data_IF_184126745333
#
_entry.id   IF_184126745333
#
_cell.length_a   1.000
_cell.length_b   1.000
_cell.length_c   1.000
_cell.angle_alpha   90.00
_cell.angle_beta   90.00
_cell.angle_gamma   90.00
#
_symmetry.space_group_name_H-M   'P 1'
#
loop_
_entity.id
_entity.type
_entity.pdbx_description
1 polymer ?
#
# COMPACT_ATOMS: atom_id res chain seq x y z
N UNK A 1 -35.51 11.20 49.58
CA UNK A 1 -35.75 10.95 47.49
C UNK A 1 -36.84 12.30 47.13
N UNK A 2 -38.33 11.66 47.62
CA UNK A 2 -38.85 12.84 46.74
C UNK A 2 -39.13 14.44 47.36
N UNK A 3 -38.30 14.33 49.04
CA UNK A 3 -38.11 15.91 49.57
C UNK A 3 -36.89 16.60 48.46
N UNK A 4 -36.05 15.84 48.26
CA UNK A 4 -34.52 16.40 47.84
C UNK A 4 -35.56 16.55 45.95
N UNK A 5 -36.21 15.95 45.76
CA UNK A 5 -36.75 15.94 43.55
C UNK A 5 -37.63 17.18 43.95
N UNK A 6 -38.57 17.23 45.24
CA UNK A 6 -39.18 18.47 45.66
C UNK A 6 -38.52 20.07 45.30
N UNK A 7 -37.49 19.70 46.38
CA UNK A 7 -36.75 21.24 46.40
C UNK A 7 -36.06 21.58 45.46
N UNK A 8 -35.26 20.28 44.53
CA UNK A 8 -34.90 20.81 43.02
C UNK A 8 -35.21 21.71 42.61
N UNK A 9 -36.64 20.75 42.38
CA UNK A 9 -37.96 21.44 41.35
C UNK A 9 -38.21 22.62 41.71
N UNK A 10 -38.39 23.30 42.87
CA UNK A 10 -38.34 24.22 43.33
C UNK A 10 -37.73 25.37 42.96
N UNK A 11 -36.50 25.00 43.12
CA UNK A 11 -34.75 25.63 43.00
C UNK A 11 -34.88 25.96 41.74
N UNK A 12 -35.11 25.06 40.37
CA UNK A 12 -35.24 24.93 39.14
C UNK A 12 -36.13 26.21 38.71
N UNK A 13 -37.39 26.08 39.31
CA UNK A 13 -38.68 26.62 38.68
C UNK A 13 -38.57 28.38 39.22
N UNK A 14 -38.37 28.42 40.27
CA UNK A 14 -37.53 29.85 40.74
C UNK A 14 -36.50 30.51 39.98
N UNK A 15 -35.34 29.66 39.78
CA UNK A 15 -34.71 30.45 39.11
C UNK A 15 -34.40 29.77 37.39
N UNK A 16 -36.09 29.66 36.88
CA UNK A 16 -35.88 29.03 35.68
C UNK A 16 -35.14 30.20 34.57
N UNK A 17 -35.13 31.38 34.56
CA UNK A 17 -35.33 32.72 34.22
C UNK A 17 -33.56 32.57 33.78
N UNK A 18 -32.78 32.56 35.00
CA UNK A 18 -31.36 32.59 34.97
C UNK A 18 -30.91 30.86 34.56
N UNK A 19 -31.32 29.94 34.84
CA UNK A 19 -30.85 28.64 34.47
C UNK A 19 -30.93 28.45 32.83
N UNK A 20 -32.08 29.22 32.48
CA UNK A 20 -32.65 29.58 31.01
C UNK A 20 -31.18 30.54 30.34
N UNK A 21 -31.04 31.32 30.99
CA UNK A 21 -30.16 32.40 30.38
C UNK A 21 -28.44 32.12 30.34
N UNK A 22 -28.30 31.18 31.59
CA UNK A 22 -26.94 30.53 32.15
C UNK A 22 -27.10 29.25 30.73
N UNK A 23 -27.86 28.69 30.34
CA UNK A 23 -28.06 27.58 29.04
C UNK A 23 -27.77 27.85 28.09
N UNK A 24 -28.52 29.27 27.56
CA UNK A 24 -28.22 29.77 26.59
C UNK A 24 -26.74 30.24 26.37
N UNK A 25 -26.45 30.82 26.54
CA UNK A 25 -25.37 31.48 27.31
C UNK A 25 -23.88 30.38 26.78
N UNK A 26 -23.88 29.44 27.65
CA UNK A 26 -23.10 27.94 27.28
C UNK A 26 -23.87 27.46 26.07
N UNK A 27 -24.77 27.42 25.20
CA UNK A 27 -25.06 26.87 24.04
C UNK A 27 -24.57 27.54 22.95
N UNK A 28 -24.56 29.32 23.19
CA UNK A 28 -23.84 30.44 22.13
C UNK A 28 -22.25 30.37 22.19
N UNK A 29 -21.73 29.69 23.47
CA UNK A 29 -20.19 29.55 23.27
C UNK A 29 -19.98 28.31 22.73
N UNK A 30 -20.56 27.04 22.77
CA UNK A 30 -20.30 25.99 22.71
C UNK A 30 -20.79 26.22 21.18
N UNK A 31 -21.66 26.72 20.42
CA UNK A 31 -21.77 27.03 18.96
C UNK A 31 -20.77 27.87 18.13
N UNK A 32 -20.40 28.68 19.18
CA UNK A 32 -18.95 30.28 18.53
C UNK A 32 -18.16 29.18 18.58
N UNK A 33 -17.73 28.12 19.18
CA UNK A 33 -16.66 27.57 19.85
C UNK A 33 -16.46 26.21 18.65
N UNK A 34 -17.41 25.53 18.30
CA UNK A 34 -17.53 24.95 17.36
C UNK A 34 -17.41 24.93 15.72
N UNK A 35 -17.93 26.40 15.80
CA UNK A 35 -17.74 27.30 14.31
C UNK A 35 -16.53 27.64 14.31
N UNK A 36 -15.70 27.96 15.21
CA UNK A 36 -14.45 28.16 14.93
C UNK A 36 -13.41 27.31 15.03
N UNK A 37 -13.81 26.19 15.29
CA UNK A 37 -13.03 24.92 15.25
C UNK A 37 -13.23 24.26 13.73
N UNK A 38 -14.91 24.41 13.34
CA UNK A 38 -14.61 23.99 11.95
C UNK A 38 -13.69 24.48 10.78
N UNK A 39 -13.62 26.12 10.62
CA UNK A 39 -12.86 26.53 10.32
C UNK A 39 -11.60 26.45 10.46
N UNK A 40 -10.92 26.51 11.40
CA UNK A 40 -9.64 26.45 11.72
C UNK A 40 -9.45 24.62 11.47
N UNK A 41 -10.13 23.41 11.22
CA UNK A 41 -10.32 22.34 10.34
C UNK A 41 -9.72 22.74 9.03
N UNK A 42 -9.78 23.83 8.23
CA UNK A 42 -9.88 24.01 6.96
C UNK A 42 -7.79 24.47 6.76
N UNK A 43 -7.39 24.40 7.83
CA UNK A 43 -6.07 25.12 7.83
C UNK A 43 -4.84 23.45 8.68
N UNK A 44 -3.97 23.16 7.01
CA UNK A 44 -3.72 21.77 7.96
C UNK A 44 -3.12 21.70 8.75
N UNK A 45 -2.46 22.97 10.07
CA UNK A 45 -1.51 23.42 10.71
C UNK A 45 -2.50 23.23 11.97
N UNK A 46 -3.89 23.02 11.77
CA UNK A 46 -4.41 23.01 13.19
C UNK A 46 -4.79 21.83 13.54
N UNK A 47 -4.80 20.67 12.41
CA UNK A 47 -4.74 19.34 12.78
C UNK A 47 -3.84 18.95 14.33
N UNK A 48 -2.71 19.41 13.93
CA UNK A 48 -1.66 18.86 15.05
C UNK A 48 -1.71 19.32 16.88
N UNK A 49 -3.33 20.35 17.01
CA UNK A 49 -2.98 21.06 18.39
C UNK A 49 -3.79 20.34 18.77
N UNK A 50 -4.50 19.48 18.33
CA UNK A 50 -5.66 18.39 18.36
C UNK A 50 -5.31 16.74 18.42
N UNK A 51 -4.71 16.45 17.40
CA UNK A 51 -4.18 14.69 17.03
C UNK A 51 -2.62 14.90 17.03
N UNK A 52 -1.98 13.74 17.62
CA UNK A 52 -0.77 13.46 17.21
C UNK A 52 -0.49 13.14 15.60
N UNK A 53 -0.54 14.22 14.80
CA UNK A 53 -0.86 14.39 13.62
C UNK A 53 0.99 14.70 12.94
N UNK A 54 1.68 15.58 13.98
CA UNK A 54 3.17 16.02 13.21
C UNK A 54 3.74 15.08 12.22
N UNK A 55 4.57 14.10 12.46
CA UNK A 55 4.53 13.40 11.23
C UNK A 55 3.60 13.25 9.86
N UNK A 56 2.84 12.90 9.99
CA UNK A 56 1.61 13.18 8.67
C UNK A 56 1.54 14.54 8.06
N UNK A 57 1.52 15.37 8.88
CA UNK A 57 1.89 16.70 8.16
C UNK A 57 3.53 17.87 7.50
N UNK A 58 4.15 16.61 8.29
CA UNK A 58 5.83 16.96 7.90
C UNK A 58 5.79 16.37 6.48
N UNK A 59 5.46 15.43 6.34
CA UNK A 59 5.08 14.13 4.92
C UNK A 59 4.21 15.05 4.21
N UNK A 60 3.15 14.98 5.00
CA UNK A 60 2.39 16.40 3.36
C UNK A 60 2.96 17.40 3.32
N UNK A 61 3.40 18.17 3.91
CA UNK A 61 4.42 19.38 3.28
C UNK A 61 5.44 19.02 1.86
N UNK A 62 6.11 17.46 1.97
CA UNK A 62 6.88 17.45 1.40
C UNK A 62 6.02 16.38 0.19
N UNK A 63 5.31 16.18 0.39
CA UNK A 63 4.55 15.08 -0.68
C UNK A 63 3.83 16.07 -1.90
N UNK A 64 3.47 15.96 -3.14
CA UNK A 64 2.48 16.18 -4.08
C UNK A 64 1.65 16.56 -3.92
N UNK A 65 1.27 16.98 -2.61
CA UNK A 65 -0.13 17.39 -2.10
C UNK A 65 -0.49 18.23 -1.44
N UNK A 66 1.09 18.77 -1.39
CA UNK A 66 1.18 19.51 -0.18
C UNK A 66 -0.02 21.26 -0.41
N UNK A 67 -0.14 20.91 -2.10
CA UNK A 67 -1.41 22.60 -2.01
C UNK A 67 -2.87 22.00 -1.48
N UNK A 68 -3.18 20.95 -1.13
CA UNK A 68 -4.40 20.15 -0.61
C UNK A 68 -4.69 19.91 0.86
N UNK A 69 -5.73 20.70 1.04
CA UNK A 69 -6.22 21.22 2.42
C UNK A 69 -6.59 19.34 3.45
N UNK A 70 -5.89 18.91 4.21
CA UNK A 70 -6.18 17.52 4.72
C UNK A 70 -7.62 17.29 4.71
N UNK A 71 -8.86 17.98 4.64
CA UNK A 71 -9.81 17.73 4.84
C UNK A 71 -10.75 17.93 3.77
N UNK A 72 -10.20 17.39 2.59
CA UNK A 72 -10.63 17.38 0.75
C UNK A 72 -10.32 15.66 1.20
N UNK A 73 -9.55 15.09 0.99
CA UNK A 73 -9.34 13.78 1.59
C UNK A 73 -10.26 12.96 3.01
N UNK A 74 -9.25 13.81 3.96
CA UNK A 74 -10.31 13.77 5.49
C UNK A 74 -11.30 14.31 6.09
N UNK A 75 -12.49 13.74 5.36
CA UNK A 75 -13.92 14.47 5.34
C UNK A 75 -14.39 14.28 7.12
N UNK A 76 -14.97 15.38 7.68
CA UNK A 76 -15.30 15.27 9.36
C UNK A 76 -16.44 15.97 9.15
N UNK A 77 -17.23 14.75 9.93
CA UNK A 77 -18.60 15.61 10.43
C UNK A 77 -18.33 16.28 11.47
N UNK A 78 -19.20 17.36 11.35
CA UNK A 78 -19.70 18.36 12.85
C UNK A 78 -19.72 17.50 14.07
N UNK A 79 -20.23 16.56 13.97
CA UNK A 79 -20.78 15.81 15.30
C UNK A 79 -19.12 14.71 15.84
N UNK A 80 -18.49 14.42 14.37
CA UNK A 80 -17.04 13.60 14.90
C UNK A 80 -15.96 14.81 15.07
N UNK A 81 -15.97 16.07 15.25
CA UNK A 81 -15.46 17.16 15.57
C UNK A 81 -15.81 16.94 16.87
N UNK A 82 -16.91 17.28 17.07
CA UNK A 82 -17.42 17.55 18.86
C UNK A 82 -16.72 16.21 19.57
N UNK A 83 -16.98 14.97 19.31
CA UNK A 83 -16.91 13.89 19.86
C UNK A 83 -15.20 13.42 20.18
N UNK A 84 -14.69 14.06 19.16
CA UNK A 84 -13.24 13.75 18.97
C UNK A 84 -12.45 15.01 20.21
N UNK A 85 -13.04 15.95 19.88
CA UNK A 85 -12.57 17.67 20.96
C UNK A 85 -13.09 16.88 22.58
N UNK A 86 -13.95 16.29 22.78
CA UNK A 86 -14.52 15.88 23.79
C UNK A 86 -13.56 14.42 24.39
N UNK A 87 -13.08 13.50 23.57
CA UNK A 87 -12.22 12.19 23.85
C UNK A 87 -10.93 12.64 24.33
N UNK A 88 -10.63 13.84 23.39
CA UNK A 88 -9.10 14.60 23.76
C UNK A 88 -8.83 15.19 25.09
N UNK A 89 -10.35 15.94 25.41
CA UNK A 89 -10.24 16.59 26.85
C UNK A 89 -10.20 15.45 27.91
N UNK A 90 -10.98 14.60 27.54
CA UNK A 90 -10.97 13.38 29.01
C UNK A 90 -10.21 12.18 29.03
N UNK A 91 -9.01 12.50 28.22
CA UNK A 91 -8.23 11.34 28.04
C UNK A 91 -8.04 10.22 26.97
N UNK A 92 -9.57 10.10 26.26
CA UNK A 92 -9.78 8.76 25.88
C UNK A 92 -9.90 8.89 24.60
N UNK A 93 -8.76 9.38 24.17
CA UNK A 93 -8.09 9.47 22.62
C UNK A 93 -7.29 8.51 22.07
N UNK A 94 -7.79 8.03 20.84
CA UNK A 94 -6.38 7.05 20.18
C UNK A 94 -5.54 7.64 19.85
N UNK A 95 -4.01 7.23 20.80
CA UNK A 95 -2.88 7.95 19.87
C UNK A 95 -2.19 7.35 18.42
N UNK A 96 -3.40 6.20 17.92
CA UNK A 96 -2.93 5.69 16.42
C UNK A 96 -4.42 5.76 15.77
N UNK A 97 -4.70 7.10 15.10
CA UNK A 97 -5.54 7.23 14.47
C UNK A 97 -5.74 6.28 13.43
N UNK A 98 -6.36 5.39 12.37
CA UNK A 98 -6.40 5.29 11.06
C UNK A 98 -7.74 5.73 10.74
N UNK A 99 -7.01 6.03 9.26
CA UNK A 99 -7.85 7.07 8.63
C UNK A 99 -8.54 6.09 7.62
N UNK A 100 -9.97 6.50 7.28
CA UNK A 100 -10.57 5.38 6.08
C UNK A 100 -11.22 6.44 5.10
N UNK A 101 -10.31 7.07 4.19
CA UNK A 101 -10.41 7.97 2.92
C UNK A 101 -11.62 7.08 1.48
N UNK A 102 -12.26 6.79 1.57
CA UNK A 102 -13.18 6.79 0.85
C UNK A 102 -13.14 7.19 -0.66
N UNK A 103 -12.55 6.75 -2.00
CA UNK A 103 -12.02 7.00 -3.28
C UNK A 103 -12.65 7.67 -3.85
N UNK A 104 -14.00 8.14 -3.56
CA UNK A 104 -14.85 9.35 -4.21
C UNK A 104 -13.75 10.73 -3.83
N UNK A 105 -13.08 10.58 -2.99
CA UNK A 105 -12.57 12.10 -2.41
C UNK A 105 -11.37 12.19 -3.50
N UNK A 106 -10.91 11.36 -3.52
CA UNK A 106 -9.49 11.30 -4.60
C UNK A 106 -9.96 11.03 -6.37
N UNK A 107 -10.93 10.56 -6.86
CA UNK A 107 -11.95 10.91 -7.76
C UNK A 107 -12.96 12.24 -7.49
N UNK A 108 -12.90 13.29 -6.95
CA UNK A 108 -13.35 14.13 -7.40
C UNK A 108 -12.90 15.07 -8.32
N UNK A 109 -14.52 15.74 -8.85
CA UNK A 109 -13.92 16.82 -10.49
C UNK A 109 -12.87 17.49 -10.19
N UNK A 110 -12.35 18.18 -8.94
CA UNK A 110 -11.38 18.90 -8.88
C UNK A 110 -10.03 18.01 -8.42
N UNK A 111 -9.76 17.27 -8.59
CA UNK A 111 -8.80 16.13 -8.26
C UNK A 111 -8.61 14.95 -9.64
N UNK A 112 -8.78 13.68 -9.24
CA UNK A 112 -8.12 12.70 -10.37
C UNK A 112 -9.45 12.15 -10.45
N UNK A 113 -9.92 12.78 -11.26
CA UNK A 113 -12.02 12.26 -12.11
C UNK A 113 -11.11 11.35 -13.13
N UNK A 114 -12.50 10.51 -13.36
CA UNK A 114 -11.84 9.68 -14.41
C UNK A 114 -10.35 8.72 -14.60
N UNK A 115 -9.36 8.91 -13.48
CA UNK A 115 -8.55 8.36 -13.86
C UNK A 115 -8.20 7.19 -14.07
N UNK A 116 -9.37 6.29 -13.47
CA UNK A 116 -9.67 4.77 -13.65
C UNK A 116 -9.24 4.66 -15.23
N UNK A 117 -10.37 5.04 -15.77
CA UNK A 117 -10.56 4.68 -17.00
C UNK A 117 -9.60 5.62 -18.53
N UNK A 118 -8.33 6.40 -17.65
CA UNK A 118 -7.29 7.28 -18.61
C UNK A 118 -6.08 6.09 -19.18
N UNK A 119 -6.62 5.39 -19.05
CA UNK A 119 -5.58 3.73 -19.43
C UNK A 119 -4.01 3.93 -18.39
N UNK A 120 -3.20 3.32 -19.34
CA UNK A 120 -1.77 2.94 -18.75
C UNK A 120 -0.83 4.49 -17.90
N UNK A 121 -0.52 3.64 -17.00
CA UNK A 121 0.38 4.81 -15.72
C UNK A 121 1.29 4.28 -15.83
N UNK A 122 2.66 4.87 -15.36
CA UNK A 122 3.90 4.94 -15.71
C UNK A 122 4.44 5.55 -14.02
N UNK A 123 5.11 4.65 -13.49
CA UNK A 123 5.83 4.76 -12.10
C UNK A 123 7.14 4.04 -12.69
N UNK A 124 8.45 5.05 -12.80
CA UNK A 124 10.01 4.69 -13.01
C UNK A 124 9.75 4.00 -14.51
N UNK A 125 10.26 2.69 -14.22
CA UNK A 125 10.21 1.85 -15.23
C UNK A 125 8.69 1.28 -15.52
N UNK A 126 8.35 0.82 -14.22
CA UNK A 126 6.65 0.25 -14.59
C UNK A 126 5.82 0.97 -15.00
N UNK A 127 4.93 -0.11 -16.28
CA UNK A 127 3.97 0.47 -16.45
C UNK A 127 2.75 -0.48 -16.31
N UNK A 128 1.69 0.18 -15.61
CA UNK A 128 0.40 -0.77 -15.39
C UNK A 128 -1.07 -0.38 -15.77
N UNK A 129 -1.97 -0.69 -15.56
CA UNK A 129 -3.27 -0.17 -16.13
C UNK A 129 -4.12 0.24 -14.65
N UNK A 130 -4.79 1.43 -13.88
CA UNK A 130 -5.45 1.28 -13.02
C UNK A 130 -7.00 0.72 -13.95
N UNK A 131 -7.35 0.40 -14.78
CA UNK A 131 -8.50 -0.40 -15.13
C UNK A 131 -8.52 -2.19 -14.78
N UNK A 132 -7.44 -2.09 -14.83
CA UNK A 132 -7.25 -3.79 -14.85
C UNK A 132 -7.09 -3.83 -13.37
N UNK A 133 -6.43 -2.84 -12.38
CA UNK A 133 -6.27 -3.49 -10.54
C UNK A 133 -8.02 -3.18 -9.97
N UNK A 134 -8.32 -2.07 -10.87
CA UNK A 134 -9.35 -1.29 -9.97
C UNK A 134 -11.02 -1.77 -9.96
N UNK A 135 -10.99 -2.19 -11.27
CA UNK A 135 -12.53 -3.11 -12.04
C UNK A 135 -12.85 -4.43 -11.49
N UNK A 136 -11.72 -5.34 -11.11
CA UNK A 136 -12.13 -6.48 -10.43
C UNK A 136 -11.57 -6.80 -9.43
N UNK A 137 -12.22 -8.08 -8.89
CA UNK A 137 -11.39 -8.50 -7.11
C UNK A 137 -10.26 -9.23 -7.66
N UNK A 138 -9.50 -8.67 -7.08
CA UNK A 138 -8.48 -9.39 -6.71
C UNK A 138 -7.99 -10.14 -5.31
N UNK A 139 -8.16 -11.44 -5.91
CA UNK A 139 -7.96 -12.63 -4.49
C UNK A 139 -9.06 -12.29 -3.51
N UNK A 140 -9.99 -11.43 -3.79
CA UNK A 140 -11.14 -11.89 -3.36
C UNK A 140 -11.46 -10.36 -2.60
N UNK A 141 -11.08 -9.20 -3.21
CA UNK A 141 -10.93 -8.42 -2.66
C UNK A 141 -11.03 -7.32 -3.41
N UNK A 142 -11.40 -5.48 -3.10
CA UNK A 142 -11.73 -4.21 -4.35
C UNK A 142 -10.53 -3.66 -3.55
N UNK A 143 -9.75 -3.55 -4.66
CA UNK A 143 -8.84 -2.88 -4.36
C UNK A 143 -9.32 -1.02 -4.40
N UNK A 144 -8.57 -0.41 -3.45
CA UNK A 144 -8.93 0.83 -3.02
C UNK A 144 -7.70 1.89 -3.86
N UNK A 145 -7.65 3.91 -3.96
CA UNK A 145 -6.42 4.33 -4.45
C UNK A 145 -5.27 3.85 -2.95
N UNK A 146 -5.77 3.78 -1.96
CA UNK A 146 -5.04 3.87 -0.87
C UNK A 146 -4.89 2.40 -0.14
N UNK A 147 -4.75 1.07 -1.64
CA UNK A 147 -4.04 0.47 -1.79
C UNK A 147 -2.70 0.57 -2.05
N UNK A 148 -2.71 1.07 -3.28
CA UNK A 148 -1.25 1.46 -3.63
C UNK A 148 -0.76 2.33 -3.20
N UNK A 149 -1.55 3.85 -3.21
CA UNK A 149 -1.26 5.06 -2.83
C UNK A 149 -0.81 5.39 -1.36
N UNK A 150 -0.05 4.66 -0.75
CA UNK A 150 -0.16 4.76 0.90
C UNK A 150 0.54 5.90 1.52
N UNK A 151 -0.01 6.39 2.50
CA UNK A 151 -0.34 7.47 3.53
C UNK A 151 1.39 7.89 4.05
N UNK A 152 2.61 7.16 4.22
CA UNK A 152 3.67 7.17 4.27
C UNK A 152 4.63 6.21 3.90
N UNK A 153 5.25 6.52 2.66
CA UNK A 153 6.15 6.12 1.79
C UNK A 153 7.37 6.82 1.67
N UNK A 154 8.69 6.14 2.72
CA UNK A 154 9.75 7.06 2.44
C UNK A 154 9.90 8.86 2.83
N UNK A 155 8.90 8.76 3.70
CA UNK A 155 8.43 10.22 4.22
C UNK A 155 7.92 11.39 3.87
N UNK A 156 7.03 10.65 2.24
CA UNK A 156 5.88 11.72 1.26
C UNK A 156 4.25 10.91 1.97
N UNK A 157 3.42 11.82 2.14
CA UNK A 157 1.99 11.66 1.98
C UNK A 157 1.37 11.36 1.36
N UNK A 158 0.72 10.24 0.76
CA UNK A 158 0.18 9.46 -0.03
C UNK A 158 0.97 9.14 -1.69
N UNK A 159 1.70 8.06 -1.50
CA UNK A 159 2.53 7.92 -2.66
C UNK A 159 2.49 6.58 -2.62
N UNK A 160 2.97 6.00 -4.22
CA UNK A 160 2.80 4.47 -4.36
C UNK A 160 3.95 3.52 -3.76
N UNK A 161 3.54 3.14 -3.51
CA UNK A 161 4.49 1.89 -2.22
C UNK A 161 4.80 0.50 -3.45
N UNK A 162 5.50 0.44 -4.13
CA UNK A 162 6.06 -0.47 -5.04
C UNK A 162 5.96 -2.21 -4.32
N UNK A 163 6.16 -2.10 -2.64
CA UNK A 163 5.58 -3.22 -2.06
C UNK A 163 4.64 -3.98 -2.21
N UNK A 164 3.78 -3.41 -2.34
CA UNK A 164 2.13 -3.71 -2.70
C UNK A 164 2.02 -4.49 -4.35
N UNK A 165 2.63 -4.16 -4.91
CA UNK A 165 2.99 -4.77 -6.21
C UNK A 165 3.42 -6.69 -6.43
N UNK A 166 4.69 -5.86 -5.37
CA UNK A 166 5.29 -7.58 -5.09
C UNK A 166 4.96 -8.34 -4.74
N UNK A 167 4.22 -8.03 -3.28
CA UNK A 167 3.20 -8.93 -2.52
C UNK A 167 2.06 -9.68 -3.63
N UNK A 168 1.47 -8.97 -4.56
CA UNK A 168 0.22 -9.41 -4.84
C UNK A 168 0.70 -10.33 -6.44
N UNK A 169 1.99 -9.93 -6.86
CA UNK A 169 2.51 -10.35 -8.15
C UNK A 169 3.63 -11.91 -7.98
N UNK A 170 4.28 -11.72 -7.07
CA UNK A 170 5.14 -12.93 -6.20
C UNK A 170 4.73 -13.89 -5.17
N UNK A 171 4.20 -13.47 -4.58
CA UNK A 171 3.27 -14.59 -3.81
C UNK A 171 2.63 -15.52 -3.92
N UNK A 172 2.81 -16.64 -3.23
CA UNK A 172 2.67 -18.43 -4.13
C UNK A 172 2.95 -18.22 -5.72
N UNK A 173 4.04 -17.55 -6.21
CA UNK A 173 4.17 -17.61 -7.10
C UNK A 173 5.77 -18.49 -7.59
N UNK A 174 6.15 -19.36 -8.55
CA UNK A 174 7.21 -19.81 -8.74
C UNK A 174 8.75 -19.12 -9.09
N UNK A 175 9.66 -19.43 -8.19
CA UNK A 175 11.08 -18.70 -8.18
C UNK A 175 11.23 -18.30 -9.89
N UNK A 176 11.65 -16.92 -10.19
CA UNK A 176 12.25 -16.72 -11.63
C UNK A 176 10.59 -16.39 -12.23
N UNK A 177 9.63 -16.59 -11.44
CA UNK A 177 8.66 -15.50 -12.25
C UNK A 177 7.33 -14.64 -11.58
N UNK A 178 6.63 -14.31 -12.23
CA UNK A 178 5.98 -13.17 -11.91
C UNK A 178 4.58 -13.39 -12.24
N UNK A 179 3.05 -13.27 -11.64
CA UNK A 179 2.11 -13.31 -11.89
C UNK A 179 1.65 -12.36 -13.45
N UNK A 180 1.15 -12.29 -14.46
CA UNK A 180 1.00 -11.70 -15.61
C UNK A 180 2.55 -11.26 -16.30
N UNK A 181 3.82 -11.98 -15.84
CA UNK A 181 5.02 -12.09 -16.46
C UNK A 181 6.12 -10.92 -16.22
N UNK A 182 6.81 -11.02 -16.54
CA UNK A 182 8.06 -9.95 -16.32
C UNK A 182 7.94 -8.84 -17.16
N UNK A 183 7.24 -9.01 -18.73
CA UNK A 183 7.12 -7.95 -19.29
C UNK A 183 5.93 -7.28 -19.01
N UNK A 184 4.80 -7.88 -18.24
CA UNK A 184 3.25 -6.84 -17.47
C UNK A 184 4.02 -6.00 -16.68
N UNK A 185 5.42 -5.55 -16.53
CA UNK A 185 5.67 -4.74 -15.38
C UNK A 185 6.47 -3.69 -16.12
N UNK A 186 8.05 -4.42 -16.61
CA UNK A 186 8.90 -4.10 -16.68
C UNK A 186 9.26 -3.37 -18.45
N UNK A 187 7.85 -4.10 -18.98
CA UNK A 187 8.17 -4.36 -20.65
C UNK A 187 9.07 -5.09 -21.24
N UNK A 188 9.62 -5.59 -22.87
CA UNK A 188 10.43 -6.81 -23.14
C UNK A 188 11.63 -5.67 -23.23
N UNK A 189 12.59 -6.41 -22.31
CA UNK A 189 13.93 -5.76 -22.66
C UNK A 189 14.60 -6.00 -24.01
N UNK A 190 15.09 -4.66 -24.46
CA UNK A 190 15.85 -4.11 -25.84
C UNK A 190 17.08 -4.31 -25.68
N UNK A 191 17.73 -4.12 -24.25
CA UNK A 191 19.03 -3.84 -24.25
C UNK A 191 20.27 -5.11 -24.08
N UNK A 192 21.24 -4.97 -24.89
CA UNK A 192 22.62 -6.15 -24.80
C UNK A 192 23.26 -5.78 -23.15
N UNK A 193 23.56 -6.33 -22.69
CA UNK A 193 23.93 -5.97 -21.14
C UNK A 193 25.43 -7.03 -21.13
N UNK A 194 26.01 -6.59 -20.24
CA UNK A 194 27.05 -7.61 -20.49
C UNK A 194 27.36 -8.19 -18.81
N UNK A 195 26.94 -9.74 -19.10
CA UNK A 195 27.51 -10.17 -17.58
C UNK A 195 28.41 -11.22 -17.04
N UNK A 196 29.39 -11.15 -16.28
CA UNK A 196 30.34 -12.12 -16.34
C UNK A 196 30.92 -12.36 -17.53
N UNK A 197 31.65 -11.30 -17.93
CA UNK A 197 32.40 -11.23 -19.30
C UNK A 197 31.88 -11.50 -20.94
N UNK A 198 30.55 -11.44 -20.40
CA UNK A 198 30.17 -12.06 -21.90
C UNK A 198 28.74 -11.50 -22.19
N UNK A 199 28.85 -10.38 -23.78
CA UNK A 199 27.58 -9.79 -24.05
C UNK A 199 26.65 -10.68 -24.41
N UNK A 200 25.01 -10.27 -23.51
CA UNK A 200 23.96 -11.26 -23.92
C UNK A 200 23.13 -9.73 -24.52
N UNK A 201 22.44 -10.25 -25.38
CA UNK A 201 20.88 -9.76 -26.46
C UNK A 201 19.75 -10.16 -25.66
N UNK A 202 19.20 -9.49 -24.82
CA UNK A 202 17.89 -9.61 -24.71
C UNK A 202 16.60 -10.56 -25.63
N UNK A 203 16.71 -9.36 -26.59
CA UNK A 203 16.15 -9.39 -28.13
C UNK A 203 16.35 -10.70 -28.83
N UNK A 204 18.03 -11.26 -29.08
CA UNK A 204 17.85 -12.66 -29.77
C UNK A 204 17.68 -13.79 -29.09
N UNK A 205 18.30 -13.74 -28.06
CA UNK A 205 17.40 -15.04 -26.88
C UNK A 205 15.84 -14.98 -26.60
N UNK A 206 15.47 -14.07 -26.58
CA UNK A 206 14.06 -13.73 -26.66
C UNK A 206 12.83 -14.43 -28.14
N UNK A 207 13.53 -14.05 -28.93
CA UNK A 207 13.55 -14.38 -30.22
C UNK A 207 13.44 -16.23 -30.48
N UNK A 208 14.63 -16.44 -30.19
CA UNK A 208 14.71 -18.11 -29.71
C UNK A 208 13.60 -19.11 -28.80
N UNK A 209 12.93 -18.37 -27.73
CA UNK A 209 11.79 -18.29 -26.98
C UNK A 209 12.50 -19.06 -25.64
N UNK A 210 13.91 -18.25 -25.34
CA UNK A 210 14.05 -18.58 -24.26
C UNK A 210 13.73 -17.77 -23.20
N UNK A 211 13.13 -18.68 -21.79
CA UNK A 211 12.63 -18.00 -21.00
C UNK A 211 13.64 -16.86 -19.83
N UNK A 212 12.43 -15.98 -19.50
CA UNK A 212 13.50 -15.12 -18.52
C UNK A 212 14.18 -16.06 -17.17
N UNK A 213 13.42 -17.15 -16.73
CA UNK A 213 13.69 -17.83 -15.35
C UNK A 213 15.14 -18.66 -15.79
N UNK A 214 15.18 -18.91 -16.73
CA UNK A 214 16.51 -19.68 -17.05
C UNK A 214 17.81 -18.81 -16.92
N UNK A 215 17.58 -17.84 -16.98
CA UNK A 215 18.92 -16.59 -16.67
C UNK A 215 19.11 -15.87 -15.24
N UNK A 216 17.74 -15.43 -14.87
CA UNK A 216 16.62 -15.00 -13.73
C UNK A 216 16.01 -16.29 -12.97
N UNK A 217 17.16 -16.70 -11.95
CA UNK A 217 16.90 -18.04 -11.72
C UNK A 217 15.81 -17.72 -9.90
N UNK A 218 16.32 -16.29 -9.50
CA UNK A 218 15.59 -15.66 -8.36
C UNK A 218 15.34 -13.89 -8.74
N UNK A 219 14.25 -13.76 -8.46
CA UNK A 219 13.81 -12.37 -8.76
C UNK A 219 13.37 -11.57 -7.47
N UNK A 220 12.47 -12.57 -6.49
CA UNK A 220 12.29 -12.19 -5.40
C UNK A 220 12.63 -12.82 -4.26
N UNK A 221 12.03 -12.13 -3.32
CA UNK A 221 12.90 -13.09 -1.45
C UNK A 221 11.68 -12.89 -0.71
N UNK A 222 11.56 -13.32 0.09
CA UNK A 222 10.00 -13.71 0.88
C UNK A 222 8.96 -14.14 0.36
N UNK A 223 8.06 -14.62 0.98
CA UNK A 223 6.92 -15.33 0.76
C UNK A 223 5.24 -14.67 1.10
N UNK A 224 5.28 -13.32 1.78
CA UNK A 224 4.21 -12.76 1.81
C UNK A 224 3.49 -12.96 3.01
N UNK A 225 3.96 -13.49 3.61
CA UNK A 225 3.10 -14.80 4.85
C UNK A 225 2.73 -13.83 5.39
N UNK A 226 1.52 -14.38 6.19
CA UNK A 226 0.82 -13.30 7.03
C UNK A 226 1.17 -14.26 8.71
N UNK A 227 2.03 -13.30 9.63
CA UNK A 227 2.17 -13.57 10.63
C UNK A 227 1.12 -13.47 11.45
N UNK A 228 0.80 -14.32 12.74
CA UNK A 228 -0.37 -13.89 13.50
C UNK A 228 -0.52 -12.89 14.45
N UNK A 229 1.20 -12.57 14.21
CA UNK A 229 1.16 -11.26 15.75
C UNK A 229 0.97 -10.05 15.13
N UNK A 230 0.74 -9.75 14.00
CA UNK A 230 0.06 -8.46 13.21
C UNK A 230 -1.16 -8.78 13.29
N UNK A 231 -2.04 -9.34 14.13
CA UNK A 231 -3.66 -9.52 14.41
C UNK A 231 -3.51 -9.06 15.74
N UNK A 232 -2.55 -8.71 16.66
CA UNK A 232 -2.53 -8.10 17.79
C UNK A 232 -2.17 -7.05 18.16
N UNK A 233 -1.84 -6.31 16.74
CA UNK A 233 -1.60 -4.58 16.65
C UNK A 233 -2.89 -4.09 16.76
N UNK A 234 -3.98 -4.91 16.53
CA UNK A 234 -4.97 -4.23 16.19
C UNK A 234 -6.23 -5.01 17.59
N UNK A 235 -6.00 -6.13 17.59
CA UNK A 235 -7.21 -7.18 18.32
C UNK A 235 -6.21 -7.69 19.50
N UNK A 236 -7.02 -7.19 21.10
CA UNK A 236 -6.69 -7.86 22.36
C UNK A 236 -7.29 -9.27 22.40
N UNK A 237 -8.09 -9.21 21.64
CA UNK A 237 -8.56 -10.79 22.50
C UNK A 237 -9.59 -11.36 21.17
N UNK A 238 -9.80 -12.94 21.30
CA UNK A 238 -10.36 -13.97 20.15
C UNK A 238 -10.65 -13.41 18.78
N UNK A 239 -9.42 -14.06 18.34
CA UNK A 239 -9.76 -14.62 16.50
C UNK A 239 -10.66 -15.91 16.71
N UNK A 240 -11.52 -15.86 17.43
CA UNK A 240 -12.46 -17.75 17.18
C UNK A 240 -13.70 -17.24 15.78
N UNK A 241 -13.12 -18.30 14.75
CA UNK A 241 -13.38 -18.75 14.17
C UNK A 241 -14.02 -17.81 12.65
N UNK A 242 -12.69 -17.15 12.12
CA UNK A 242 -12.75 -16.19 10.96
C UNK A 242 -11.11 -16.65 10.73
N UNK A 243 -10.94 -17.37 9.66
CA UNK A 243 -9.06 -17.46 8.87
C UNK A 243 -9.56 -17.72 7.77
N UNK A 244 -10.85 -17.41 7.38
CA UNK A 244 -10.98 -17.02 5.73
C UNK A 244 -10.38 -15.82 5.00
N UNK A 245 -9.45 -16.64 4.18
CA UNK A 245 -8.64 -15.34 3.37
C UNK A 245 -9.64 -14.41 3.06
N UNK A 246 -10.42 -14.31 2.29
CA UNK A 246 -11.53 -13.68 1.58
C UNK A 246 -12.41 -12.91 2.56
N UNK A 247 -12.70 -12.96 3.80
CA UNK A 247 -13.80 -12.60 4.99
C UNK A 247 -12.79 -11.68 5.12
N UNK A 248 -11.36 -12.05 5.38
CA UNK A 248 -10.42 -11.04 6.23
C UNK A 248 -10.22 -9.98 5.43
N UNK A 249 -10.04 -10.18 4.10
CA UNK A 249 -9.72 -9.32 3.00
C UNK A 249 -10.71 -8.00 3.00
N UNK A 250 -11.83 -8.49 2.54
CA UNK A 250 -13.26 -7.64 2.75
C UNK A 250 -13.36 -6.80 4.42
N UNK A 251 -13.35 -7.35 4.68
CA UNK A 251 -13.39 -6.46 5.91
C UNK A 251 -12.25 -5.34 6.29
N UNK A 252 -10.73 -6.21 5.92
CA UNK A 252 -10.17 -5.14 6.73
C UNK A 252 -9.28 -4.70 5.55
N UNK A 253 -9.45 -4.99 4.34
CA UNK A 253 -9.00 -4.28 2.80
C UNK A 253 -10.14 -3.05 2.51
N UNK A 254 -11.35 -4.09 1.42
CA UNK A 254 -12.01 -3.81 1.13
C UNK A 254 -12.89 -2.66 2.10
N UNK A 255 -13.41 -2.84 3.02
CA UNK A 255 -14.05 -1.73 4.16
C UNK A 255 -13.43 -0.76 4.73
N UNK A 256 -12.25 -1.03 5.48
CA UNK A 256 -11.55 -0.41 5.46
C UNK A 256 -10.18 -0.11 5.70
N UNK A 257 -10.13 -0.07 4.23
CA UNK A 257 -8.16 0.24 3.80
C UNK A 257 -7.39 0.05 4.71
N UNK A 258 -7.08 -0.99 5.40
CA UNK A 258 -5.89 -1.83 5.81
C UNK A 258 -5.32 -2.30 4.47
N UNK A 259 -4.14 -1.83 5.10
CA UNK A 259 -3.15 -1.99 3.98
C UNK A 259 -2.51 -3.25 4.11
N UNK A 260 -1.99 -4.21 2.91
CA UNK A 260 -1.49 -5.22 3.00
C UNK A 260 -0.13 -5.89 3.68
N UNK A 261 0.73 -5.24 3.89
CA UNK A 261 2.01 -4.77 4.44
C UNK A 261 1.65 -4.74 5.82
N UNK A 262 0.27 -4.21 6.63
CA UNK A 262 -0.32 -4.20 8.33
C UNK A 262 -0.29 -5.89 8.79
N UNK A 263 -0.65 -6.69 7.38
CA UNK A 263 -0.92 -8.45 7.99
C UNK A 263 0.30 -8.99 7.58
N UNK A 264 0.55 -8.71 6.01
CA UNK A 264 1.45 -9.53 5.30
C UNK A 264 3.03 -8.84 5.40
N UNK A 265 3.84 -10.30 5.61
CA UNK A 265 5.43 -10.03 5.43
C UNK A 265 5.69 -9.18 3.68
N UNK A 266 6.89 -8.59 3.82
CA UNK A 266 7.70 -8.08 2.67
C UNK A 266 8.00 -8.92 1.88
N UNK A 267 7.86 -8.85 0.51
CA UNK A 267 8.74 -9.95 -0.90
C UNK A 267 9.29 -9.06 -1.11
N UNK A 268 11.05 -8.76 -1.37
CA UNK A 268 11.73 -7.89 -1.79
C UNK A 268 11.85 -8.35 -3.09
N UNK A 269 12.08 -7.37 -4.01
CA UNK A 269 12.15 -8.10 -5.36
C UNK A 269 13.40 -7.41 -6.04
N UNK A 270 13.79 -7.56 -6.65
CA UNK A 270 15.53 -7.00 -7.33
C UNK A 270 16.17 -8.68 -8.04
N UNK A 271 17.49 -8.10 -8.67
CA UNK A 271 18.14 -9.14 -9.09
C UNK A 271 18.86 -9.86 -7.78
N UNK A 272 18.02 -10.58 -7.53
CA UNK A 272 18.89 -12.01 -6.23
C UNK A 272 19.48 -12.88 -6.45
N UNK A 273 19.47 -13.73 -7.78
CA UNK A 273 20.08 -14.49 -8.32
C UNK A 273 20.17 -14.63 -9.69
N UNK A 274 21.03 -14.70 -10.06
CA UNK A 274 21.30 -14.78 -11.76
C UNK A 274 22.05 -16.31 -11.99
N UNK A 275 21.80 -16.73 -13.04
CA UNK A 275 22.86 -18.17 -13.24
C UNK A 275 24.00 -17.35 -13.89
N UNK A 276 25.07 -18.24 -13.31
CA UNK A 276 26.38 -18.10 -13.66
C UNK A 276 27.25 -18.20 -15.16
N UNK A 277 27.90 -17.66 -15.59
CA UNK A 277 28.52 -18.23 -17.23
C UNK A 277 28.61 -20.00 -17.22
N UNK A 278 28.89 -20.69 -15.95
CA UNK A 278 29.52 -21.86 -16.36
C UNK A 278 28.64 -23.02 -15.80
N UNK A 279 27.50 -22.33 -15.34
CA UNK A 279 25.97 -23.12 -14.65
C UNK A 279 24.49 -22.97 -16.12
N UNK A 280 25.06 -22.09 -16.94
CA UNK A 280 24.08 -22.70 -18.30
C UNK A 280 24.73 -23.64 -19.10
N UNK A 281 23.69 -24.98 -18.31
CA UNK A 281 23.91 -25.90 -18.92
C UNK A 281 23.50 -25.94 -20.98
N UNK A 282 24.48 -25.95 -21.79
CA UNK A 282 24.64 -25.43 -23.12
C UNK A 282 23.11 -26.26 -23.42
N UNK A 283 22.23 -27.48 -23.08
CA UNK A 283 21.46 -27.86 -23.64
C UNK A 283 19.90 -26.81 -23.13
N UNK A 284 19.92 -25.67 -22.21
CA UNK A 284 19.16 -25.17 -21.74
C UNK A 284 18.81 -23.96 -23.04
N UNK A 285 19.52 -23.47 -24.15
CA UNK A 285 19.49 -22.28 -24.62
C UNK A 285 19.61 -23.40 -26.47
N UNK A 286 20.20 -24.12 -26.60
CA UNK A 286 20.67 -24.81 -27.68
C UNK A 286 19.89 -26.23 -27.44
N UNK A 287 18.64 -26.55 -28.81
CA UNK A 287 18.08 -27.52 -29.08
C UNK A 287 19.47 -28.48 -29.28
N UNK A 288 19.65 -30.00 -28.97
CA UNK A 288 21.06 -31.01 -28.83
C UNK A 288 21.18 -31.13 -30.70
N UNK A 289 21.77 -30.56 -31.32
CA UNK A 289 22.25 -30.42 -32.44
C UNK A 289 23.83 -30.06 -32.54
N UNK A 290 24.58 -31.57 -32.24
CA UNK A 290 26.08 -31.69 -32.80
C UNK A 290 26.58 -31.22 -31.97
N UNK A 291 27.81 -31.61 -30.87
CA UNK A 291 28.04 -31.08 -29.69
C UNK A 291 29.48 -30.66 -29.56
N UNK A 292 29.90 -30.34 -31.12
CA UNK A 292 31.47 -29.95 -31.32
C UNK A 292 31.83 -28.67 -30.58
N UNK A 293 31.40 -27.72 -31.18
CA UNK A 293 31.83 -26.17 -30.34
C UNK A 293 31.59 -26.22 -29.06
N UNK A 294 30.65 -27.02 -28.45
CA UNK A 294 30.88 -27.29 -26.64
C UNK A 294 31.90 -27.54 -26.36
N UNK A 295 32.38 -28.97 -26.83
CA UNK A 295 33.76 -29.40 -26.86
C UNK A 295 34.99 -28.85 -27.03
N UNK A 296 34.98 -28.11 -28.11
CA UNK A 296 36.25 -27.01 -28.52
C UNK A 296 36.27 -25.74 -27.39
N UNK A 297 34.83 -25.39 -26.73
CA UNK A 297 35.29 -24.16 -25.94
C UNK A 297 35.39 -24.95 -24.01
N UNK A 298 35.03 -25.83 -24.19
CA UNK A 298 35.21 -26.49 -22.48
C UNK A 298 36.85 -27.30 -22.81
N UNK A 299 37.83 -27.26 -23.72
CA UNK A 299 38.95 -27.93 -24.40
C UNK A 299 38.84 -29.37 -23.94
N UNK A 300 37.48 -29.56 -24.26
CA UNK A 300 37.60 -31.23 -23.74
C UNK A 300 38.00 -32.39 -25.59
N UNK A 301 38.82 -32.67 -25.95
CA UNK A 301 39.53 -33.60 -26.49
C UNK A 301 38.29 -34.40 -27.14
N UNK A 302 38.74 -34.80 -28.29
CA UNK A 302 38.42 -35.42 -29.37
C UNK A 302 38.52 -36.83 -28.74
N UNK A 303 37.80 -38.18 -29.29
CA UNK A 303 37.68 -39.26 -28.91
C UNK A 303 39.50 -39.65 -29.37
N UNK A 304 40.41 -39.37 -28.08
CA UNK A 304 41.62 -40.37 -27.79
C UNK A 304 42.78 -39.20 -27.91
N UNK A 305 42.16 -37.89 -27.67
CA UNK A 305 43.18 -36.81 -27.47
C UNK A 305 42.55 -36.34 -26.09
N UNK A 306 43.69 -36.04 -25.03
CA UNK A 306 43.73 -35.75 -23.89
C UNK A 306 42.86 -33.98 -23.53
N UNK A 307 42.29 -33.93 -23.02
CA UNK A 307 41.68 -32.79 -22.36
C UNK A 307 42.69 -31.90 -21.88
N UNK A 308 42.59 -30.17 -22.76
CA UNK A 308 43.78 -29.39 -22.21
C UNK A 308 42.57 -28.40 -21.90
N UNK A 309 43.26 -27.04 -20.66
CA UNK A 309 42.83 -26.29 -20.42
C UNK A 309 42.60 -24.77 -21.22
N UNK A 310 41.62 -25.17 -21.82
CA UNK A 310 41.31 -23.48 -22.55
C UNK A 310 41.60 -22.31 -21.63
#
# INVERSE_FOLDING_TARGET
MKEMFLSWWDLVVRYRKTLLAIGAVVLGILVLFNGAFFVAAYFPKSCVVCHYMDPFYDQWKTSRHADVSCIKCHSFSPLFITVTTLKYWTGLYNPRPHANVPDKQCLSSDCHEGRIEQGKAKLGAITFDHQEHMTKLKRGEQLRCTTCHYSIVQGEHIAVDTNVCFLCHFKGISQGQALGGCPGCHGTPKKTVDHSGFTFSHDSYLEIGVQCKQCHLRVAEGDGRVDERHCFDCHVGRLKGKSDPLALHRTHVTYNAIKCLKCHEKIRHGEVELVKTFEVQCDSCHKRLHNYQKEMYMGAGARGVADTPS
#
